data_IF_720039432050
#
_entry.id   IF_720039432050
#
_cell.length_a   1.000
_cell.length_b   1.000
_cell.length_c   1.000
_cell.angle_alpha   90.00
_cell.angle_beta   90.00
_cell.angle_gamma   90.00
#
_symmetry.space_group_name_H-M   'P 1'
#
loop_
_entity.id
_entity.type
_entity.pdbx_description
1 polymer ?
#
# COMPACT_ATOMS: atom_id res chain seq x y z
N UNK A 1 -9.86 -17.76 13.28
CA UNK A 1 -9.16 -17.30 13.22
C UNK A 1 -9.97 -16.59 12.27
N UNK A 2 -9.90 -14.63 11.96
CA UNK A 2 -10.55 -13.89 11.07
C UNK A 2 -9.33 -14.06 10.17
N UNK A 3 -9.47 -14.12 8.45
CA UNK A 3 -8.60 -14.24 7.45
C UNK A 3 -8.78 -12.70 7.12
N UNK A 4 -8.22 -11.84 6.83
CA UNK A 4 -8.38 -10.69 6.17
C UNK A 4 -8.06 -11.16 4.92
N UNK A 5 -9.03 -11.07 4.00
CA UNK A 5 -9.01 -11.24 2.59
C UNK A 5 -7.73 -10.67 1.82
N UNK A 6 -7.10 -9.74 1.77
CA UNK A 6 -6.07 -9.55 1.41
C UNK A 6 -4.88 -10.10 1.76
N UNK A 7 -4.81 -10.57 2.77
CA UNK A 7 -3.99 -11.30 3.77
C UNK A 7 -3.62 -12.40 2.81
N UNK A 8 -4.85 -13.31 2.54
CA UNK A 8 -5.19 -14.70 1.55
C UNK A 8 -4.22 -14.35 0.63
N UNK A 9 -4.77 -13.61 -0.37
CA UNK A 9 -3.91 -13.16 -1.65
C UNK A 9 -2.59 -13.09 -1.50
N UNK A 10 -2.34 -12.20 -0.61
CA UNK A 10 -0.74 -11.70 -0.14
C UNK A 10 0.19 -13.43 -0.27
N UNK A 11 -0.68 -14.05 0.71
CA UNK A 11 -0.01 -15.46 1.24
C UNK A 11 0.00 -16.51 0.51
N UNK A 12 -0.92 -16.36 -0.60
CA UNK A 12 -1.07 -17.60 -1.94
C UNK A 12 -0.67 -17.41 -3.11
N UNK A 13 0.12 -15.99 -2.99
CA UNK A 13 0.78 -15.64 -4.96
C UNK A 13 1.98 -14.94 -4.62
N UNK A 14 2.27 -14.96 -6.24
CA UNK A 14 4.25 -13.92 -5.83
C UNK A 14 3.73 -12.84 -6.88
N UNK A 15 2.60 -12.38 -6.76
CA UNK A 15 2.28 -10.67 -7.02
C UNK A 15 1.83 -9.80 -6.16
N UNK A 16 1.88 -8.90 -6.47
CA UNK A 16 1.84 -7.70 -5.51
C UNK A 16 0.37 -7.83 -5.12
N UNK A 17 -0.52 -7.42 -4.67
CA UNK A 17 -1.76 -7.02 -3.92
C UNK A 17 -1.22 -5.80 -2.92
N UNK A 18 -3.09 -5.11 -3.75
CA UNK A 18 -3.32 -3.79 -2.43
C UNK A 18 -4.19 -3.80 -1.89
N UNK A 19 -4.93 -3.28 -0.58
CA UNK A 19 -5.64 -3.10 0.01
C UNK A 19 -5.92 -1.31 0.60
N UNK A 20 -6.90 -0.73 -0.22
CA UNK A 20 -6.98 0.77 0.64
C UNK A 20 -8.28 0.54 1.03
N UNK A 21 -8.57 1.39 2.48
CA UNK A 21 -9.31 1.97 3.38
C UNK A 21 -9.63 2.88 3.23
N UNK A 22 -11.32 2.98 2.97
CA UNK A 22 -11.67 4.30 2.68
C UNK A 22 -12.40 4.73 3.53
N UNK A 23 -13.01 5.78 3.56
CA UNK A 23 -14.00 6.44 5.08
C UNK A 23 -13.80 6.24 6.18
N UNK A 24 -14.90 5.92 7.27
CA UNK A 24 -14.88 5.62 8.44
C UNK A 24 -14.68 4.27 9.04
N UNK A 25 -14.20 3.73 9.86
CA UNK A 25 -13.81 2.13 10.14
C UNK A 25 -15.32 1.98 10.27
N UNK A 26 -15.46 0.55 10.63
CA UNK A 26 -16.97 0.23 11.09
C UNK A 26 -17.75 -0.17 9.51
N UNK A 27 -19.50 0.11 9.88
CA UNK A 27 -19.99 -0.14 8.95
C UNK A 27 -20.12 1.18 7.87
N UNK A 28 -19.66 2.08 8.10
CA UNK A 28 -19.47 3.22 7.24
C UNK A 28 -17.93 3.40 6.51
N UNK A 29 -17.25 1.99 6.53
CA UNK A 29 -16.13 1.97 5.51
C UNK A 29 -16.39 1.35 4.25
N UNK A 30 -15.62 1.55 3.50
CA UNK A 30 -15.50 0.65 2.31
C UNK A 30 -13.98 0.55 1.93
N UNK A 31 -13.82 -0.85 1.51
CA UNK A 31 -12.19 -1.19 1.64
C UNK A 31 -12.53 -2.12 0.21
N UNK A 32 -11.06 -1.74 -0.57
CA UNK A 32 -11.17 -2.15 -2.00
C UNK A 32 -9.49 -3.12 -2.43
N UNK A 33 -9.54 -4.36 -2.57
CA UNK A 33 -8.44 -4.72 -3.13
C UNK A 33 -8.03 -5.12 -3.99
N UNK A 34 -7.08 -4.50 -4.87
CA UNK A 34 -6.24 -4.75 -6.19
C UNK A 34 -5.19 -5.51 -6.20
N UNK A 35 -4.82 -5.92 -7.52
CA UNK A 35 -3.80 -6.28 -8.40
C UNK A 35 -3.91 -6.40 -9.54
N UNK A 36 -2.71 -5.50 -9.73
CA UNK A 36 -2.24 -5.82 -11.34
C UNK A 36 -1.71 -6.93 -12.05
N UNK A 37 -1.74 -8.14 -11.17
CA UNK A 37 -1.32 -9.62 -11.74
C UNK A 37 -0.39 -9.53 -12.55
N UNK A 38 0.65 -8.53 -11.79
CA UNK A 38 2.03 -8.18 -12.81
C UNK A 38 3.20 -8.40 -11.67
N UNK A 39 4.28 -8.96 -11.80
CA UNK A 39 5.09 -9.27 -10.89
C UNK A 39 6.41 -8.26 -10.39
N UNK A 40 6.14 -7.63 -9.58
CA UNK A 40 6.90 -6.23 -9.02
C UNK A 40 6.21 -5.20 -9.63
N UNK A 41 5.09 -5.19 -9.47
CA UNK A 41 3.97 -3.59 -9.45
C UNK A 41 2.89 -3.93 -9.57
N UNK A 42 1.95 -3.33 -8.50
CA UNK A 42 0.55 -2.65 -8.48
C UNK A 42 0.09 -1.84 -9.46
N UNK A 43 -0.61 -2.33 -10.38
CA UNK A 43 -1.15 -0.72 -11.39
C UNK A 43 -2.76 -0.69 -10.76
N UNK A 44 -2.94 -1.57 -10.03
CA UNK A 44 -4.82 -1.55 -10.02
C UNK A 44 -5.06 -0.61 -9.04
N UNK A 45 -4.47 -0.29 -7.33
CA UNK A 45 -4.44 0.76 -7.13
C UNK A 45 -4.48 2.20 -7.31
N UNK A 46 -3.44 2.39 -8.37
CA UNK A 46 -3.43 3.92 -9.23
C UNK A 46 -4.40 3.89 -9.90
N UNK A 47 -5.20 2.39 -10.75
CA UNK A 47 -6.22 3.16 -11.37
C UNK A 47 -7.37 3.23 -10.85
N UNK A 48 -7.56 2.40 -9.86
CA UNK A 48 -8.67 2.71 -8.28
C UNK A 48 -9.00 4.40 -8.00
N UNK A 49 -7.54 4.75 -7.71
CA UNK A 49 -7.48 6.20 -7.45
C UNK A 49 -7.83 7.40 -8.44
N UNK A 50 -7.54 7.07 -9.56
CA UNK A 50 -7.58 8.10 -10.80
C UNK A 50 -8.84 7.89 -10.93
N UNK A 51 -9.56 6.62 -11.04
CA UNK A 51 -10.93 6.23 -11.29
C UNK A 51 -11.83 6.70 -10.64
N UNK A 52 -11.36 6.34 -9.46
CA UNK A 52 -12.98 6.82 -8.32
C UNK A 52 -12.65 7.12 -7.44
N UNK A 53 -11.77 7.24 -6.63
CA UNK A 53 -11.53 7.55 -5.29
C UNK A 53 -11.08 8.61 -5.15
N UNK A 54 -10.32 9.12 -5.97
CA UNK A 54 -9.96 11.03 -6.06
C UNK A 54 -11.50 11.69 -5.64
N UNK A 55 -12.26 11.10 -6.42
CA UNK A 55 -13.67 11.65 -6.34
C UNK A 55 -14.65 11.90 -5.06
N UNK A 56 -14.47 12.49 -4.31
CA UNK A 56 -15.06 12.33 -3.14
C UNK A 56 -14.83 11.59 -1.75
N UNK A 57 -14.18 10.48 -1.84
CA UNK A 57 -13.59 9.52 -0.88
C UNK A 57 -12.67 9.94 -0.24
N UNK A 58 -12.84 9.35 1.20
CA UNK A 58 -11.74 9.82 2.09
C UNK A 58 -11.30 8.89 2.51
N UNK A 59 -9.97 8.28 2.64
CA UNK A 59 -8.82 7.48 2.98
C UNK A 59 -8.26 7.26 4.13
N UNK A 60 -7.80 6.05 4.70
CA UNK A 60 -7.42 6.18 6.10
C UNK A 60 -5.64 5.46 5.83
N UNK A 61 -5.96 4.55 4.95
CA UNK A 61 -4.74 3.31 4.86
C UNK A 61 -4.98 2.60 3.66
N UNK A 62 -3.72 3.15 2.82
CA UNK A 62 -3.36 2.09 1.88
C UNK A 62 -1.93 1.33 2.36
N UNK A 63 -2.61 0.02 2.29
CA UNK A 63 -1.50 -1.21 1.87
C UNK A 63 -0.93 -2.16 0.74
N UNK A 64 -0.12 -2.25 0.62
CA UNK A 64 0.68 -3.58 -0.23
C UNK A 64 1.34 -4.24 0.21
N UNK A 65 1.24 -5.51 -0.51
CA UNK A 65 1.93 -6.68 -0.39
C UNK A 65 3.43 -6.79 -0.66
N UNK A 66 4.71 -7.01 -0.29
CA UNK A 66 5.56 -7.58 -0.92
C UNK A 66 6.29 -9.08 -1.11
N UNK A 67 5.90 -9.38 -1.72
CA UNK A 67 5.72 -10.93 -2.32
C UNK A 67 7.29 -11.91 -1.62
N UNK A 68 8.12 -11.14 -2.25
CA UNK A 68 9.79 -11.72 -1.73
C UNK A 68 10.13 -11.32 -0.46
N UNK A 69 9.16 -10.47 0.38
CA UNK A 69 9.00 -10.19 2.03
C UNK A 69 10.16 -9.28 2.22
N UNK A 70 10.86 -8.33 1.00
CA UNK A 70 11.26 -6.98 1.51
C UNK A 70 10.58 -6.07 2.38
N UNK A 71 11.33 -5.93 3.37
CA UNK A 71 10.95 -5.18 4.65
C UNK A 71 11.08 -3.23 4.58
N UNK A 72 11.11 -2.92 3.67
CA UNK A 72 11.60 -1.40 3.41
C UNK A 72 10.61 -0.79 2.03
N UNK A 73 9.95 0.01 1.61
CA UNK A 73 9.67 0.50 0.59
C UNK A 73 10.57 1.01 -0.56
N UNK A 74 10.70 0.84 -1.25
CA UNK A 74 10.80 1.50 -3.21
C UNK A 74 10.79 2.81 -2.52
N UNK A 75 11.93 3.69 -3.83
CA UNK A 75 11.93 5.21 -3.92
C UNK A 75 12.67 5.80 -2.77
N UNK A 76 13.15 5.24 -1.93
CA UNK A 76 13.88 5.66 -0.98
C UNK A 76 15.45 6.25 -1.68
N UNK A 77 15.20 8.21 -2.20
CA UNK A 77 16.70 8.38 -2.46
C UNK A 77 18.30 7.75 -2.05
N UNK A 78 18.93 7.10 -2.81
CA UNK A 78 20.81 7.06 -2.25
C UNK A 78 20.51 5.14 -1.76
N UNK A 79 18.88 4.61 -2.00
CA UNK A 79 18.89 3.36 -1.41
C UNK A 79 18.16 2.57 -1.94
N UNK A 80 16.67 2.67 -2.08
CA UNK A 80 16.00 1.86 -3.30
C UNK A 80 15.60 2.67 -4.24
N UNK A 81 16.47 3.78 -4.51
CA UNK A 81 15.80 4.42 -6.48
C UNK A 81 14.51 5.78 -6.06
N UNK A 82 14.32 6.41 -7.01
CA UNK A 82 13.90 7.91 -6.75
C UNK A 82 12.42 7.58 -7.00
N UNK A 83 11.62 6.35 -7.19
CA UNK A 83 10.86 6.50 -7.76
C UNK A 83 10.33 4.81 -7.11
N UNK A 84 8.94 4.52 -6.69
CA UNK A 84 7.57 3.85 -6.36
C UNK A 84 7.34 4.48 -4.76
N UNK A 85 7.17 3.38 -3.88
CA UNK A 85 6.43 3.42 -2.62
C UNK A 85 6.44 4.55 -2.38
N UNK A 86 7.65 5.19 -1.78
CA UNK A 86 7.37 6.96 -1.22
C UNK A 86 6.98 8.05 -2.09
N UNK A 87 7.51 7.19 -3.37
CA UNK A 87 7.20 8.71 -4.39
C UNK A 87 5.57 8.52 -4.40
N UNK A 88 5.11 7.39 -4.73
CA UNK A 88 3.45 6.81 -4.42
C UNK A 88 2.50 7.84 -3.49
N UNK A 89 3.03 7.27 -2.27
CA UNK A 89 2.71 7.78 -0.91
C UNK A 89 2.54 9.02 -0.76
N UNK A 90 3.47 10.30 -1.61
CA UNK A 90 3.54 11.43 -1.74
C UNK A 90 2.52 12.40 -2.91
N UNK A 91 2.33 11.39 -3.95
CA UNK A 91 1.21 11.47 -4.80
C UNK A 91 -0.59 11.41 -4.52
N UNK A 92 -0.44 10.32 -3.46
CA UNK A 92 -1.55 9.96 -2.36
C UNK A 92 -2.09 10.89 -1.77
N UNK A 93 -0.92 11.17 -0.75
CA UNK A 93 -1.14 12.84 0.14
C UNK A 93 -1.55 13.63 -0.50
N UNK A 94 -1.44 14.32 -1.94
CA UNK A 94 -1.53 15.22 -2.04
C UNK A 94 -3.34 15.41 -2.13
N UNK A 95 -3.62 14.17 -3.09
CA UNK A 95 -5.49 13.64 -2.86
C UNK A 95 -5.99 13.89 -1.92
N UNK A 96 -5.59 12.80 -0.98
CA UNK A 96 -6.23 12.26 0.59
C UNK A 96 -5.31 13.29 1.97
N UNK A 97 -5.02 13.76 1.75
CA UNK A 97 -3.97 14.63 2.67
C UNK A 97 -2.70 13.59 3.75
N UNK A 98 -2.74 14.28 4.28
CA UNK A 98 -1.10 13.75 4.89
C UNK A 98 -1.15 12.67 6.25
N UNK A 99 -2.96 13.01 6.73
CA UNK A 99 -3.34 11.73 7.85
C UNK A 99 -3.28 10.07 7.54
N UNK A 100 -3.14 10.17 5.80
CA UNK A 100 -3.56 8.52 5.54
C UNK A 100 -2.04 7.70 5.76
N UNK A 101 -2.34 6.61 6.50
CA UNK A 101 -1.27 5.45 6.84
C UNK A 101 -0.53 4.56 5.52
N UNK A 102 1.07 4.15 5.35
CA UNK A 102 1.24 3.62 4.23
C UNK A 102 2.01 2.12 5.11
N UNK A 103 1.06 1.11 4.45
CA UNK A 103 2.03 -0.02 5.03
C UNK A 103 2.49 -1.34 3.80
N UNK A 104 3.32 -1.71 4.24
CA UNK A 104 3.88 -3.10 3.24
C UNK A 104 3.44 -4.05 4.10
N UNK A 105 3.09 -5.14 3.96
CA UNK A 105 2.77 -6.04 4.30
C UNK A 105 3.81 -7.71 3.55
N UNK A 106 4.10 -8.01 4.72
CA UNK A 106 5.63 -9.09 4.36
C UNK A 106 4.93 -10.58 4.28
N UNK A 107 4.61 -10.96 3.67
CA UNK A 107 3.48 -12.49 3.51
C UNK A 107 4.26 -13.96 4.46
N UNK A 108 5.43 -13.59 4.66
CA UNK A 108 6.23 -14.95 4.73
C UNK A 108 6.42 -14.58 6.53
N UNK A 109 6.27 -13.63 6.87
CA UNK A 109 6.46 -13.60 8.25
C UNK A 109 5.13 -12.70 8.91
N UNK A 110 3.78 -12.14 7.83
CA UNK A 110 2.88 -11.56 8.44
C UNK A 110 2.85 -10.16 9.19
N UNK A 111 3.91 -9.69 8.83
CA UNK A 111 4.43 -8.35 9.55
C UNK A 111 3.62 -7.22 8.19
N UNK A 112 3.14 -5.90 9.11
CA UNK A 112 3.19 -5.18 8.59
C UNK A 112 4.18 -3.83 9.08
N UNK A 113 4.70 -3.24 7.74
CA UNK A 113 5.95 -2.42 7.57
C UNK A 113 5.34 -0.73 7.46
N UNK A 114 5.71 0.12 8.43
CA UNK A 114 4.70 1.30 8.11
C UNK A 114 6.20 2.16 7.22
N UNK A 115 5.32 3.42 6.25
CA UNK A 115 6.20 3.69 5.76
C UNK A 115 5.59 5.02 5.58
N UNK A 116 6.00 6.55 4.77
CA UNK A 116 5.73 7.99 4.60
C UNK A 116 6.32 8.32 3.57
N UNK A 117 6.00 9.35 2.57
CA UNK A 117 6.59 9.88 1.64
C UNK A 117 8.28 10.60 2.12
N UNK A 118 7.96 10.53 3.36
CA UNK A 118 9.72 11.08 4.30
C UNK A 118 10.35 9.97 4.31
N UNK A 119 9.84 8.80 4.04
CA UNK A 119 10.97 7.72 4.80
C UNK A 119 12.59 7.32 3.96
N UNK A 120 13.06 7.06 4.76
CA UNK A 120 14.37 7.32 4.99
C UNK A 120 14.86 5.81 5.20
N UNK A 121 16.21 5.56 4.41
CA UNK A 121 16.73 4.05 4.82
C UNK A 121 17.19 3.79 6.83
N UNK A 122 17.32 5.17 7.60
CA UNK A 122 17.49 4.82 8.91
C UNK A 122 16.52 4.21 9.36
N UNK A 123 15.20 4.35 9.13
CA UNK A 123 13.54 4.15 9.75
C UNK A 123 13.61 2.26 9.42
N UNK A 124 14.60 1.80 8.64
CA UNK A 124 14.12 0.13 8.52
C UNK A 124 15.79 -0.66 8.74
N UNK A 125 16.71 -0.07 9.30
CA UNK A 125 17.53 -0.17 10.45
C UNK A 125 18.41 -0.06 11.38
#
# INVERSE_FOLDING_TARGET
MEVILFEFFANKTDVEWSHAMTGIAGDKGLNFITTGHDKGVEPGMTALINGQLQYGYTAREFNHSHPQNTPYPSGISGFTGETGDVQWAGEVCKIFGNNVKFNIYTPKNGKYIQFSPNSKKSDYF
#
